data_IF_437986219140
#
_entry.id   IF_437986219140
#
_cell.length_a   1.000
_cell.length_b   1.000
_cell.length_c   1.000
_cell.angle_alpha   90.00
_cell.angle_beta   90.00
_cell.angle_gamma   90.00
#
_symmetry.space_group_name_H-M   'P 1'
#
loop_
_entity.id
_entity.type
_entity.pdbx_description
1 polymer ?
#
# COMPACT_ATOMS: atom_id res chain seq x y z
N UNK A 1 -1.84 14.38 -5.44
CA UNK A 1 -0.82 13.23 -5.69
C UNK A 1 0.02 12.54 -6.71
N UNK A 2 1.32 12.44 -6.80
CA UNK A 2 2.21 12.12 -7.29
C UNK A 2 2.34 10.77 -8.06
N UNK A 3 2.64 10.55 -9.33
CA UNK A 3 2.73 8.67 -9.87
C UNK A 3 4.14 9.25 -10.44
N UNK A 4 4.80 7.96 -9.99
CA UNK A 4 6.22 8.36 -10.87
C UNK A 4 5.74 6.50 -11.37
N UNK A 5 6.30 6.08 -12.67
CA UNK A 5 6.60 4.63 -12.77
C UNK A 5 8.03 4.31 -12.67
N UNK A 6 8.37 3.42 -12.16
CA UNK A 6 10.17 2.75 -12.37
C UNK A 6 9.78 1.53 -13.17
N UNK A 7 11.25 1.02 -13.24
CA UNK A 7 11.10 0.01 -13.44
C UNK A 7 12.03 -0.80 -12.16
N UNK A 8 11.73 -2.07 -11.76
CA UNK A 8 12.44 -3.11 -10.88
C UNK A 8 12.55 -4.20 -11.57
N UNK A 9 13.96 -4.82 -11.82
CA UNK A 9 13.97 -5.98 -12.31
C UNK A 9 13.47 -6.22 -13.75
N UNK A 10 13.17 -5.34 -14.56
CA UNK A 10 12.09 -5.24 -15.77
C UNK A 10 10.96 -5.39 -15.59
N UNK A 11 9.91 -4.89 -14.30
CA UNK A 11 8.43 -4.95 -13.81
C UNK A 11 8.58 -3.47 -13.52
N UNK A 12 7.35 -2.81 -14.07
CA UNK A 12 6.85 -1.69 -13.79
C UNK A 12 5.96 -1.43 -12.31
N UNK A 13 6.61 -0.35 -11.88
CA UNK A 13 6.13 -0.38 -10.34
C UNK A 13 5.59 1.17 -10.11
N UNK A 14 4.56 1.77 -9.69
CA UNK A 14 4.27 3.26 -9.55
C UNK A 14 4.50 3.35 -8.06
N UNK A 15 5.16 4.39 -7.78
CA UNK A 15 5.98 5.17 -6.77
C UNK A 15 4.84 6.48 -6.42
N UNK A 16 3.88 6.02 -5.39
CA UNK A 16 2.72 7.33 -4.78
C UNK A 16 3.41 8.20 -4.26
N UNK A 17 3.65 9.57 -3.94
CA UNK A 17 3.93 10.38 -3.26
C UNK A 17 2.85 11.75 -3.28
N UNK A 18 3.06 12.05 -2.25
CA UNK A 18 1.49 13.54 -2.08
C UNK A 18 1.90 13.63 -0.73
N UNK A 19 0.82 14.50 -0.36
CA UNK A 19 0.67 15.37 0.48
C UNK A 19 0.75 14.24 1.90
N UNK A 20 1.11 14.31 3.41
CA UNK A 20 1.31 13.67 4.57
C UNK A 20 -0.13 12.89 4.54
N UNK A 21 -0.45 12.30 4.75
CA UNK A 21 -1.92 11.53 5.61
C UNK A 21 -3.27 11.65 4.22
N UNK A 22 -2.80 11.65 3.13
CA UNK A 22 -3.70 12.26 1.81
C UNK A 22 -4.25 11.36 1.53
N UNK A 23 -4.06 10.17 1.59
CA UNK A 23 -4.45 8.66 1.37
C UNK A 23 -5.51 8.26 2.64
N UNK A 24 -6.82 8.53 2.29
CA UNK A 24 -7.32 8.72 3.28
C UNK A 24 -9.01 8.23 2.65
N UNK A 25 -9.91 7.19 3.57
CA UNK A 25 -11.18 6.81 2.65
C UNK A 25 -11.04 6.30 1.28
N UNK A 26 -12.53 6.10 1.19
CA UNK A 26 -12.90 5.17 0.20
C UNK A 26 -12.71 6.18 -1.38
N UNK A 27 -12.82 7.28 -1.23
CA UNK A 27 -12.64 8.26 -2.16
C UNK A 27 -10.98 8.19 -2.63
N UNK A 28 -9.97 8.44 -1.98
CA UNK A 28 -8.63 8.39 -2.01
C UNK A 28 -8.25 6.99 -2.80
N UNK A 29 -8.49 6.23 -1.95
CA UNK A 29 -8.22 4.63 -2.78
C UNK A 29 -9.21 4.41 -3.75
N UNK A 30 -10.30 5.11 -4.40
CA UNK A 30 -10.42 4.38 -5.61
C UNK A 30 -9.71 5.73 -6.87
N UNK A 31 -9.05 6.94 -6.36
CA UNK A 31 -8.84 7.70 -7.40
C UNK A 31 -7.35 7.82 -7.39
N UNK A 32 -6.44 6.60 -6.24
CA UNK A 32 -5.56 6.20 -5.94
C UNK A 32 -5.64 5.15 -7.48
N UNK A 33 -6.43 3.84 -7.16
CA UNK A 33 -6.65 2.79 -8.42
C UNK A 33 -6.75 3.70 -9.51
N UNK A 34 -7.68 4.30 -9.63
CA UNK A 34 -7.87 4.97 -11.25
C UNK A 34 -6.80 5.47 -11.74
N UNK A 35 -6.18 6.32 -11.00
CA UNK A 35 -4.71 6.49 -11.61
C UNK A 35 -3.81 5.81 -12.16
N UNK A 36 -3.72 4.63 -11.22
CA UNK A 36 -2.19 3.62 -11.25
C UNK A 36 -2.96 2.39 -11.87
N UNK A 37 -3.78 1.67 -11.69
CA UNK A 37 -4.53 0.94 -12.45
C UNK A 37 -4.88 0.90 -13.53
N UNK A 38 -6.10 2.36 -13.96
CA UNK A 38 -6.16 2.44 -15.02
C UNK A 38 -5.62 3.06 -16.40
N UNK A 39 -5.37 4.65 -15.56
CA UNK A 39 -4.02 5.43 -16.36
C UNK A 39 -3.29 5.02 -17.04
N UNK A 40 -2.20 4.22 -15.80
CA UNK A 40 -0.60 3.50 -16.39
C UNK A 40 -1.07 2.44 -16.53
N UNK A 41 -1.99 1.64 -16.22
CA UNK A 41 -1.72 0.06 -16.07
C UNK A 41 -1.04 -0.60 -15.45
N UNK A 42 -0.54 0.26 -14.57
CA UNK A 42 0.76 -0.63 -13.51
C UNK A 42 -0.13 -1.02 -11.87
N UNK A 43 -0.16 -2.14 -12.00
CA UNK A 43 -0.76 -2.62 -10.91
C UNK A 43 -0.38 -3.04 -9.28
N UNK A 44 1.21 -2.61 -9.65
CA UNK A 44 2.20 -2.70 -8.43
C UNK A 44 2.45 -1.20 -7.89
N UNK A 45 2.19 -0.95 -6.51
CA UNK A 45 2.14 0.57 -5.81
C UNK A 45 2.80 0.37 -4.92
N UNK A 46 3.75 1.87 -4.76
CA UNK A 46 4.81 1.43 -3.51
C UNK A 46 4.62 2.72 -3.19
N UNK A 47 4.52 3.15 -1.66
CA UNK A 47 3.65 3.95 -0.95
C UNK A 47 4.88 4.16 0.09
N UNK A 48 5.13 5.32 0.58
CA UNK A 48 5.58 5.63 1.86
C UNK A 48 4.51 5.65 3.09
N UNK A 49 4.91 5.28 4.51
CA UNK A 49 3.88 5.26 5.71
C UNK A 49 3.22 7.08 5.92
N UNK A 50 3.48 7.58 5.43
CA UNK A 50 3.96 9.16 5.69
C UNK A 50 2.35 9.53 4.96
N UNK A 51 2.43 9.02 3.61
CA UNK A 51 1.42 9.09 2.74
C UNK A 51 -0.16 9.01 3.06
N UNK A 52 0.03 7.58 3.85
CA UNK A 52 -1.38 7.00 4.48
C UNK A 52 -1.84 7.47 6.11
N UNK A 53 -3.23 7.59 5.47
CA UNK A 53 -3.62 8.29 6.93
C UNK A 53 -3.92 7.10 8.28
N UNK A 54 -3.22 7.92 9.29
CA UNK A 54 -3.49 7.04 10.75
C UNK A 54 -4.50 6.19 10.46
N UNK A 55 -5.77 6.39 10.19
CA UNK A 55 -7.25 5.74 10.15
C UNK A 55 -6.65 4.00 10.31
N UNK A 56 -5.68 3.83 8.96
CA UNK A 56 -5.34 2.66 8.66
C UNK A 56 -4.64 1.85 9.87
N UNK A 57 -4.36 2.15 10.99
CA UNK A 57 -3.74 1.94 11.91
C UNK A 57 -4.62 2.00 12.82
N UNK A 58 -5.59 2.29 12.94
CA UNK A 58 -7.27 1.67 13.61
C UNK A 58 -8.03 1.43 13.07
N UNK A 59 -7.93 -0.26 13.59
CA UNK A 59 -8.51 -1.35 13.02
C UNK A 59 -10.16 -1.01 13.01
N UNK A 60 -10.93 -0.43 14.23
CA UNK A 60 -11.79 -0.03 14.35
C UNK A 60 -12.57 0.83 12.78
N UNK A 61 -11.71 1.99 12.22
CA UNK A 61 -11.95 2.53 11.43
C UNK A 61 -12.62 1.82 10.58
N UNK A 62 -11.64 0.25 10.13
CA UNK A 62 -12.51 -0.49 9.54
C UNK A 62 -11.75 -0.21 8.08
N UNK A 63 -10.84 0.99 7.98
CA UNK A 63 -10.20 1.41 6.70
C UNK A 63 -9.22 0.42 6.25
N UNK A 64 -8.52 -0.36 7.11
CA UNK A 64 -7.55 -1.36 6.79
C UNK A 64 -7.91 -2.35 5.81
N UNK A 65 -9.10 -3.12 6.24
CA UNK A 65 -9.64 -4.01 5.62
C UNK A 65 -10.53 -3.31 4.28
N UNK A 66 -10.87 -2.10 4.07
CA UNK A 66 -11.75 -1.42 3.13
C UNK A 66 -10.67 -1.35 1.96
N UNK A 67 -9.30 -0.58 2.45
CA UNK A 67 -7.95 -0.74 1.13
C UNK A 67 -7.51 -2.40 0.81
N UNK A 68 -7.13 -3.05 1.95
CA UNK A 68 -6.94 -4.51 1.57
C UNK A 68 -7.92 -4.84 0.18
N UNK A 69 -9.48 -4.90 0.66
CA UNK A 69 -10.25 -5.36 -0.04
C UNK A 69 -10.21 -4.60 -1.59
N UNK A 70 -10.01 -4.09 -1.61
CA UNK A 70 -9.94 -2.79 -3.08
C UNK A 70 -8.82 -3.35 -3.78
N UNK A 71 -7.47 -3.03 -3.29
CA UNK A 71 -6.13 -3.87 -3.60
C UNK A 71 -6.37 -4.64 -4.28
N UNK A 72 -7.38 -5.72 -3.71
CA UNK A 72 -7.14 -7.62 -3.96
C UNK A 72 -8.26 -7.32 -5.07
N UNK A 73 -9.58 -6.57 -5.32
CA UNK A 73 -10.48 -6.72 -5.92
C UNK A 73 -9.85 -6.43 -7.46
N UNK A 74 -8.62 -5.24 -7.51
CA UNK A 74 -8.31 -4.99 -8.61
C UNK A 74 -7.36 -5.62 -9.42
N UNK A 75 -6.87 -6.54 -8.47
CA UNK A 75 -5.74 -7.35 -8.13
C UNK A 75 -4.13 -6.99 -8.88
N UNK A 76 -4.10 -5.62 -7.54
CA UNK A 76 -2.84 -5.08 -7.51
C UNK A 76 -2.62 -5.66 -6.47
N UNK A 77 -1.47 -4.72 -6.10
CA UNK A 77 -0.02 -5.39 -4.76
C UNK A 77 -0.08 -3.83 -3.94
N UNK A 78 -0.22 -3.67 -3.08
CA UNK A 78 0.47 -2.35 -2.62
C UNK A 78 1.58 -3.00 -1.51
N UNK A 79 2.42 -2.14 -1.57
CA UNK A 79 3.72 -2.06 -0.68
C UNK A 79 3.78 -0.66 -0.07
N UNK A 80 3.77 -0.40 2.04
CA UNK A 80 3.83 0.46 2.30
C UNK A 80 4.46 0.43 2.93
N UNK A 81 5.59 1.74 3.13
CA UNK A 81 7.22 1.52 3.34
C UNK A 81 7.35 2.36 4.36
N UNK A 82 7.88 1.75 5.47
CA UNK A 82 8.20 2.87 6.70
C UNK A 82 8.55 2.01 8.09
N UNK A 83 8.77 3.03 9.27
CA UNK A 83 9.22 2.16 10.32
C UNK A 83 7.54 1.82 10.99
N UNK A 84 7.20 0.81 11.96
CA UNK A 84 5.88 0.17 12.09
C UNK A 84 6.13 0.08 13.74
N UNK A 85 7.35 0.12 14.22
CA UNK A 85 7.49 0.20 15.70
C UNK A 85 6.61 0.56 16.49
N UNK A 86 6.44 1.78 15.90
CA UNK A 86 5.33 2.19 17.02
C UNK A 86 4.07 1.48 17.51
N UNK A 87 3.53 0.58 16.25
CA UNK A 87 2.41 -0.31 16.77
C UNK A 87 2.57 -0.93 17.98
N UNK A 88 1.70 -1.05 18.88
CA UNK A 88 1.56 -1.51 20.45
C UNK A 88 0.06 -2.65 20.43
N UNK A 89 -0.49 -2.34 19.83
CA UNK A 89 -1.37 -3.32 19.70
C UNK A 89 -1.74 -4.45 19.03
N UNK A 90 -1.89 -5.69 20.06
CA UNK A 90 -1.86 -7.08 19.45
C UNK A 90 -2.13 -7.33 18.38
N UNK A 91 -3.49 -6.60 18.47
CA UNK A 91 -4.20 -6.76 17.33
C UNK A 91 -4.00 -6.51 16.08
N UNK A 92 -3.05 -5.34 16.05
CA UNK A 92 -1.98 -4.31 14.96
C UNK A 92 -1.64 -4.84 14.50
N UNK A 93 -0.28 -5.63 15.35
CA UNK A 93 0.54 -6.25 15.24
C UNK A 93 0.16 -7.71 14.26
N UNK A 94 -0.91 -8.70 14.94
CA UNK A 94 -1.43 -9.68 14.05
C UNK A 94 -1.82 -9.31 12.49
N UNK A 95 -2.67 -8.82 12.38
CA UNK A 95 -2.98 -7.92 10.95
C UNK A 95 -1.46 -7.59 10.72
N UNK A 96 -0.81 -6.92 10.77
CA UNK A 96 0.43 -6.47 10.16
C UNK A 96 0.89 -7.90 9.71
N UNK A 97 1.43 -8.95 10.58
CA UNK A 97 2.18 -9.94 10.47
C UNK A 97 0.94 -11.29 9.26
N UNK A 98 -0.08 -11.14 9.18
CA UNK A 98 -0.58 -12.05 8.56
C UNK A 98 -0.88 -11.21 7.13
N UNK A 99 -0.72 -9.28 6.74
CA UNK A 99 -0.98 -9.00 5.71
C UNK A 99 0.38 -9.19 5.08
N UNK A 100 1.32 -9.65 6.19
CA UNK A 100 2.84 -10.11 5.26
C UNK A 100 3.03 -11.15 4.78
N UNK A 101 2.16 -12.20 4.84
CA UNK A 101 2.10 -13.53 4.31
C UNK A 101 1.48 -13.40 3.21
N UNK A 102 0.65 -12.62 3.39
CA UNK A 102 -0.30 -12.67 1.98
C UNK A 102 0.61 -11.73 0.71
N UNK A 103 -0.19 -11.49 -0.43
CA UNK A 103 -0.14 -11.45 -1.91
C UNK A 103 -0.72 -10.11 -2.13
N UNK A 104 -1.36 -8.91 -1.23
CA UNK A 104 -2.21 -8.32 -1.61
C UNK A 104 -1.38 -6.68 -0.69
N UNK A 105 -1.54 -6.71 0.06
CA UNK A 105 -1.08 -5.30 1.24
C UNK A 105 0.49 -5.94 1.96
N UNK A 106 1.64 -5.16 1.38
CA UNK A 106 2.42 -5.73 2.86
C UNK A 106 3.06 -4.39 3.44
N UNK A 107 3.31 -4.65 4.30
CA UNK A 107 3.85 -3.57 5.25
C UNK A 107 5.63 -3.68 5.40
N UNK A 108 6.69 -3.04 5.17
CA UNK A 108 7.78 -3.45 5.11
C UNK A 108 8.50 -2.30 5.55
N UNK A 109 9.34 -2.30 6.03
CA UNK A 109 10.90 -1.15 6.63
C UNK A 109 11.74 -0.96 5.25
N UNK A 110 11.99 -1.88 4.50
CA UNK A 110 13.06 -1.48 3.41
C UNK A 110 12.33 -1.91 2.13
N UNK A 111 12.34 -0.51 1.68
CA UNK A 111 12.24 -0.15 0.15
C UNK A 111 12.33 -1.52 -0.63
N UNK A 112 13.66 -1.73 -1.17
CA UNK A 112 14.46 -2.64 -1.31
C UNK A 112 13.85 -3.92 -1.43
N UNK A 113 13.27 -4.54 -0.37
CA UNK A 113 12.21 -5.79 -0.17
C UNK A 113 11.07 -5.48 -0.64
N UNK A 114 10.36 -4.18 -0.27
CA UNK A 114 9.09 -3.81 -1.22
C UNK A 114 9.21 -4.08 -2.39
N UNK A 115 10.40 -3.63 -2.92
CA UNK A 115 10.34 -3.69 -4.70
C UNK A 115 10.35 -5.10 -4.58
N UNK A 116 11.31 -5.74 -4.35
CA UNK A 116 11.16 -7.03 -4.66
C UNK A 116 10.32 -8.10 -4.33
N UNK A 117 9.06 -7.50 -3.52
CA UNK A 117 8.16 -8.13 -3.78
C UNK A 117 6.71 -7.71 -4.80
N UNK A 118 6.95 -6.33 -5.03
CA UNK A 118 6.18 -5.90 -5.76
C UNK A 118 6.33 -6.58 -6.76
N UNK A 119 7.59 -6.79 -7.52
CA UNK A 119 7.52 -7.57 -9.00
C UNK A 119 7.34 -9.09 -9.13
N UNK A 120 7.40 -10.11 -7.72
CA UNK A 120 7.07 -11.16 -7.88
C UNK A 120 5.63 -10.96 -8.66
N UNK A 121 5.51 -12.68 -9.22
CA UNK A 121 4.45 -12.99 -10.35
C UNK A 121 2.99 -13.00 -9.14
#
# INVERSE_FOLDING_TARGET
MNIEIMTHQGVQVAEVTGEAKSLKGTEAVHDLIGEVAFNHRVPRVLASRELVDESLFDLRSGFAGELAQKIANYRMKLAVVGDFNFVESLALKAFIHESNLGNTVRFLKDREKALDWLVQP
#
